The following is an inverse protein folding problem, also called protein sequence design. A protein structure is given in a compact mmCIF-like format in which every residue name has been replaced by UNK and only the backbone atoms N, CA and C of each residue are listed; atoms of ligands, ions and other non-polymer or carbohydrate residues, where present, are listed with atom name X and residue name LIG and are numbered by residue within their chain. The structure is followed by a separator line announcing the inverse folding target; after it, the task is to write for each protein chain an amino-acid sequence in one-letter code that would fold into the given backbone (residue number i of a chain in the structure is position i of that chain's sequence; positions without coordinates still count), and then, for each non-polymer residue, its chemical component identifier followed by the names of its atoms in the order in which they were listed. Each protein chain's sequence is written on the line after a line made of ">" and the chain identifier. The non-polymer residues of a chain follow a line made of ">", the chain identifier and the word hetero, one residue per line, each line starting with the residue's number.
data_IF_033971993758
#
_entry.id   IF_033971993758
#
_cell.length_a   1.000
_cell.length_b   1.000
_cell.length_c   1.000
_cell.angle_alpha   90.00
_cell.angle_beta   90.00
_cell.angle_gamma   90.00
#
_symmetry.space_group_name_H-M   'P 1'
#
loop_
_entity.id
_entity.type
_entity.pdbx_description
1 polymer ?
#
# COMPACT_ATOMS: atom_id res chain seq x y z
N UNK A 1 12.87 2.16 -32.91
CA UNK A 1 12.15 3.01 -32.15
C UNK A 1 11.06 2.18 -31.61
N UNK A 2 11.22 1.29 -29.98
CA UNK A 2 10.24 1.30 -29.22
C UNK A 2 8.94 1.81 -28.81
N UNK A 3 7.59 1.01 -29.45
CA UNK A 3 6.95 1.66 -29.39
C UNK A 3 6.71 0.74 -27.84
N UNK A 4 6.19 2.56 -26.95
CA UNK A 4 5.86 2.18 -25.34
C UNK A 4 4.54 1.82 -25.59
N UNK A 5 3.97 -0.01 -25.72
CA UNK A 5 3.03 -0.11 -25.55
C UNK A 5 2.29 -0.14 -23.91
N UNK A 6 1.05 0.49 -24.51
CA UNK A 6 0.04 1.63 -23.63
C UNK A 6 -0.14 0.48 -22.37
N UNK A 7 0.20 0.35 -21.12
CA UNK A 7 -0.62 -0.03 -20.30
C UNK A 7 -2.34 -0.50 -20.58
N UNK A 8 -2.94 -1.89 -20.50
CA UNK A 8 -3.96 -1.86 -21.05
C UNK A 8 -4.71 -0.42 -20.08
N UNK A 9 -5.35 0.36 -20.77
CA UNK A 9 -6.20 1.16 -20.43
C UNK A 9 -7.20 0.79 -19.78
N UNK A 10 -7.59 0.58 -18.05
CA UNK A 10 -8.61 -0.20 -17.69
C UNK A 10 -9.93 0.69 -17.58
N UNK A 11 -10.70 -0.56 -18.68
CA UNK A 11 -12.15 0.32 -18.60
C UNK A 11 -13.46 0.35 -17.02
N UNK A 12 -14.04 1.02 -17.47
CA UNK A 12 -15.03 1.19 -16.18
C UNK A 12 -15.11 -0.13 -15.03
N UNK A 13 -14.37 -0.25 -14.10
CA UNK A 13 -14.61 -1.69 -13.45
C UNK A 13 -14.97 -2.02 -12.37
N UNK A 14 -16.53 -2.80 -12.47
CA UNK A 14 -17.47 -3.46 -11.11
C UNK A 14 -16.28 -4.46 -10.37
N UNK A 15 -16.28 -4.48 -9.34
CA UNK A 15 -15.44 -5.26 -8.36
C UNK A 15 -14.43 -6.32 -9.12
N UNK A 16 -13.49 -6.27 -9.07
CA UNK A 16 -12.26 -7.32 -9.55
C UNK A 16 -11.44 -6.86 -8.47
N UNK A 17 -11.36 -8.57 -8.15
CA UNK A 17 -10.69 -8.85 -6.89
C UNK A 17 -9.43 -9.53 -7.17
N UNK A 18 -8.80 -8.54 -6.05
CA UNK A 18 -7.04 -8.56 -6.63
C UNK A 18 -6.36 -9.93 -5.68
N UNK A 19 -6.45 -9.65 -4.39
CA UNK A 19 -6.64 -10.87 -3.19
C UNK A 19 -7.80 -11.48 -2.29
N UNK A 20 -7.27 -12.89 -2.13
CA UNK A 20 -8.36 -13.10 -1.41
C UNK A 20 -7.20 -14.00 -0.19
N UNK A 21 -7.59 -13.67 0.52
CA UNK A 21 -7.11 -14.48 1.57
C UNK A 21 -7.42 -15.75 2.31
N UNK A 22 -6.57 -17.12 1.69
CA UNK A 22 -7.15 -17.95 2.26
C UNK A 22 -7.67 -18.61 3.70
N UNK A 23 -7.12 -17.78 4.95
CA UNK A 23 -7.21 -18.53 6.37
C UNK A 23 -8.42 -17.58 6.82
N UNK A 24 -9.07 -16.36 6.34
CA UNK A 24 -10.10 -15.93 6.49
C UNK A 24 -11.13 -15.60 5.63
N UNK A 25 -10.65 -15.57 3.96
CA UNK A 25 -11.66 -15.77 3.25
C UNK A 25 -11.90 -14.39 2.56
N UNK A 26 -11.52 -13.93 3.40
CA UNK A 26 -12.02 -12.08 3.01
C UNK A 26 -11.36 -11.69 1.68
N UNK A 27 -11.83 -10.82 0.85
CA UNK A 27 -11.47 -10.39 -0.28
C UNK A 27 -11.02 -8.95 -0.45
N UNK A 28 -10.09 -8.60 -1.41
CA UNK A 28 -9.33 -7.52 -1.51
C UNK A 28 -10.06 -6.61 -2.34
N UNK A 29 -11.11 -6.16 -3.12
CA UNK A 29 -10.69 -5.60 -4.76
C UNK A 29 -9.55 -4.52 -5.08
N UNK A 30 -9.37 -4.24 -5.94
CA UNK A 30 -8.67 -3.05 -6.98
C UNK A 30 -9.32 -1.81 -6.34
N UNK A 31 -10.79 -1.62 -6.31
CA UNK A 31 -10.81 -0.23 -5.68
C UNK A 31 -10.11 0.42 -4.20
N UNK A 32 -10.29 -1.10 -3.33
CA UNK A 32 -10.34 -1.00 -2.14
C UNK A 32 -8.59 -0.89 -1.94
N UNK A 33 -7.86 -1.62 -3.04
CA UNK A 33 -6.80 -1.71 -3.04
C UNK A 33 -5.89 0.18 -3.38
N UNK A 34 -6.40 0.55 -4.37
CA UNK A 34 -6.50 1.94 -4.48
C UNK A 34 -6.51 2.95 -3.76
N UNK A 35 -7.83 2.98 -2.99
CA UNK A 35 -8.22 4.11 -2.01
C UNK A 35 -7.28 3.65 -0.93
N UNK A 36 -6.78 2.48 -0.46
CA UNK A 36 -5.97 2.77 0.70
C UNK A 36 -4.75 2.91 0.42
N UNK A 37 -4.01 2.43 -0.80
CA UNK A 37 -2.84 2.36 -1.46
C UNK A 37 -2.56 4.18 -1.40
N UNK A 38 -3.71 4.81 -1.83
CA UNK A 38 -3.63 6.43 -1.89
C UNK A 38 -2.95 7.17 -0.80
N UNK A 39 -4.32 6.82 0.27
CA UNK A 39 -4.00 7.18 1.79
C UNK A 39 -2.86 6.50 1.93
N UNK A 40 -1.98 5.49 2.17
CA UNK A 40 -1.16 5.30 2.79
C UNK A 40 0.19 6.44 1.49
N UNK A 41 -0.05 6.28 0.49
CA UNK A 41 1.13 6.68 -0.28
C UNK A 41 1.06 8.33 0.53
N UNK A 42 -0.12 9.35 0.88
CA UNK A 42 0.04 10.49 1.27
C UNK A 42 0.64 9.91 2.75
N UNK A 43 0.57 8.96 3.71
CA UNK A 43 1.35 8.77 4.78
C UNK A 43 2.43 8.79 4.91
N UNK A 44 3.00 7.90 3.68
CA UNK A 44 4.87 7.74 3.31
C UNK A 44 5.33 9.15 3.12
N UNK A 45 4.42 9.93 1.91
CA UNK A 45 4.98 11.35 1.86
C UNK A 45 5.35 12.46 3.28
N UNK A 46 4.03 12.57 4.09
CA UNK A 46 3.91 13.28 5.03
C UNK A 46 5.24 12.93 6.32
N UNK A 47 5.30 11.76 6.13
CA UNK A 47 6.90 10.88 6.92
C UNK A 47 8.15 11.86 6.12
N UNK A 48 7.89 12.09 5.35
CA UNK A 48 9.02 12.59 4.76
C UNK A 48 9.72 11.47 3.72
N UNK A 49 8.86 10.19 3.11
CA UNK A 49 9.75 9.27 2.37
C UNK A 49 9.60 10.43 0.71
N UNK A 50 10.40 9.99 0.07
CA UNK A 50 10.63 10.81 -1.28
C UNK A 50 10.43 9.87 -2.80
N UNK A 51 10.25 10.14 -4.18
CA UNK A 51 11.54 9.60 -4.83
C UNK A 51 12.73 9.12 -5.00
N UNK A 52 12.83 7.62 -5.27
CA UNK A 52 14.08 7.35 -5.12
C UNK A 52 14.51 6.30 -3.73
N UNK A 53 13.62 7.05 -2.14
CA UNK A 53 13.98 6.30 -1.62
C UNK A 53 13.68 4.77 -1.28
N UNK A 54 14.68 3.93 -0.25
CA UNK A 54 14.41 2.80 -0.46
C UNK A 54 13.49 2.03 1.03
N UNK A 55 12.32 1.39 0.41
CA UNK A 55 11.27 1.29 1.50
C UNK A 55 11.77 -0.19 2.11
N UNK A 56 12.26 -0.70 3.10
CA UNK A 56 11.81 -2.16 3.72
C UNK A 56 10.28 -2.26 3.96
N UNK A 57 9.73 -3.86 3.24
CA UNK A 57 8.23 -3.55 3.81
C UNK A 57 8.93 -5.16 4.95
N UNK A 58 8.59 -5.37 6.04
CA UNK A 58 8.40 -6.58 7.02
C UNK A 58 7.56 -6.77 6.95
N UNK A 59 6.13 -7.25 6.38
CA UNK A 59 4.84 -7.86 6.81
C UNK A 59 4.62 -8.68 6.11
N UNK A 60 3.37 -9.97 7.09
CA UNK A 60 3.16 -11.24 6.43
C UNK A 60 2.53 -11.18 4.91
N UNK A 61 2.82 -11.75 4.40
CA UNK A 61 2.20 -11.95 2.80
C UNK A 61 -0.08 -11.72 3.17
N UNK A 62 -0.17 -10.73 2.94
CA UNK A 62 -1.43 -10.66 2.85
C UNK A 62 -1.80 -9.01 1.90
N UNK A 63 -3.03 -9.01 2.55
CA UNK A 63 -3.21 -7.16 1.94
C UNK A 63 -2.56 -6.61 2.16
N UNK A 64 -1.89 -6.16 3.58
CA UNK A 64 -1.02 -4.96 3.96
C UNK A 64 -0.06 -5.12 3.34
N UNK A 65 0.46 -6.32 2.82
CA UNK A 65 2.15 -5.97 1.86
C UNK A 65 1.81 -5.60 0.50
N UNK A 66 0.54 -5.82 0.02
CA UNK A 66 0.12 -5.72 -1.12
C UNK A 66 0.16 -3.73 -0.98
N UNK A 67 -0.85 -3.56 0.06
CA UNK A 67 -1.07 -1.72 -0.01
C UNK A 67 -0.11 -1.09 0.31
N UNK A 68 0.77 -1.80 0.91
CA UNK A 68 2.30 -1.15 1.28
C UNK A 68 3.02 -1.06 0.01
N UNK A 69 3.43 -2.03 -0.46
CA UNK A 69 4.05 -2.55 -1.71
C UNK A 69 3.88 -1.03 -2.81
N UNK A 70 2.54 -1.14 -3.35
CA UNK A 70 1.64 -0.58 -3.88
C UNK A 70 1.95 1.44 -3.62
N UNK A 71 1.51 1.96 -2.23
CA UNK A 71 2.19 2.96 -1.75
C UNK A 71 2.90 3.27 -2.02
N UNK A 72 4.40 2.47 -1.80
CA UNK A 72 5.90 3.22 -1.84
C UNK A 72 5.85 2.85 -3.39
N UNK A 73 5.60 2.46 -4.14
CA UNK A 73 5.63 2.61 -5.76
C UNK A 73 4.71 4.07 -6.06
N UNK A 74 3.84 4.45 -5.70
CA UNK A 74 3.06 5.14 -5.72
C UNK A 74 3.64 6.82 -5.35
N UNK A 75 4.56 6.65 -3.93
CA UNK A 75 5.33 7.34 -3.63
C UNK A 75 6.43 7.99 -4.48
N UNK A 76 6.52 6.92 -5.41
CA UNK A 76 8.11 7.08 -6.50
C UNK A 76 8.94 6.31 -5.34
N UNK A 77 8.84 5.97 -4.51
CA UNK A 77 10.12 4.83 -3.62
C UNK A 77 10.32 3.46 -4.50
N UNK A 78 11.78 2.45 -3.65
CA UNK A 78 11.40 1.46 -3.86
C UNK A 78 10.86 0.66 -3.31
N UNK A 79 9.78 -0.08 -3.20
CA UNK A 79 9.49 -1.34 -2.23
C UNK A 79 10.62 -2.88 -2.04
N UNK A 80 11.10 -2.76 -1.55
CA UNK A 80 11.62 -3.97 -1.36
C UNK A 80 10.86 -4.96 -0.29
N UNK A 81 10.01 -5.88 -0.64
CA UNK A 81 9.25 -6.87 0.41
C UNK A 81 10.51 -7.76 0.80
N UNK A 82 10.17 -8.02 2.55
CA UNK A 82 11.40 -8.66 3.53
C UNK A 82 10.36 -9.69 4.08
N UNK A 83 11.04 -10.93 4.30
CA UNK A 83 10.15 -12.39 5.09
C UNK A 83 10.04 -11.74 6.61
N UNK A 84 8.66 -11.71 7.43
CA UNK A 84 8.47 -10.97 7.83
C UNK A 84 8.58 -11.85 9.65
N UNK A 85 9.23 -13.06 9.32
CA UNK A 85 9.66 -13.74 10.12
C UNK A 85 11.17 -13.81 10.41
N UNK A 86 12.24 -13.04 9.54
CA UNK A 86 13.59 -12.57 10.28
C UNK A 86 14.22 -12.71 11.14
N UNK A 87 14.98 -13.01 12.01
CA UNK A 87 15.51 -12.58 13.04
C UNK A 87 16.54 -11.47 12.79
N UNK A 88 16.62 -10.83 14.27
CA UNK A 88 17.38 -9.51 14.04
C UNK A 88 18.53 -9.10 13.57
N UNK A 89 19.62 -10.02 13.73
CA UNK A 89 20.72 -9.53 13.33
C UNK A 89 20.35 -9.96 11.63
N UNK A 90 19.84 -10.54 11.31
CA UNK A 90 19.61 -10.52 9.17
C UNK A 90 18.71 -9.71 9.06
N UNK A 91 17.94 -9.26 9.64
CA UNK A 91 17.13 -8.22 9.41
C UNK A 91 17.76 -6.72 9.44
N UNK A 92 19.05 -6.56 10.11
CA UNK A 92 19.75 -5.69 10.65
C UNK A 92 20.68 -5.62 9.22
N UNK A 93 21.93 -7.11 8.97
CA UNK A 93 22.35 -6.92 7.99
C UNK A 93 21.34 -6.34 6.66
N UNK A 94 20.58 -6.69 6.49
CA UNK A 94 19.53 -6.53 4.97
C UNK A 94 19.08 -5.24 5.13
N UNK A 95 19.06 -4.33 6.34
CA UNK A 95 18.81 -2.88 6.39
C UNK A 95 19.94 -2.29 6.00
N UNK A 96 20.98 -2.27 6.45
CA UNK A 96 22.73 -2.12 6.02
C UNK A 96 22.78 -2.57 4.51
N UNK A 97 22.74 -3.42 4.18
CA UNK A 97 22.80 -3.54 2.47
C UNK A 97 22.11 -2.94 1.64
N UNK A 98 20.94 -2.72 2.42
CA UNK A 98 20.03 -2.20 0.60
C UNK A 98 19.76 -0.72 0.97
N UNK A 99 20.51 0.00 2.17
CA UNK A 99 20.71 2.06 2.33
C UNK A 99 19.24 1.73 2.70
N UNK A 100 18.44 1.00 3.22
CA UNK A 100 17.33 1.53 3.47
C UNK A 100 16.96 2.88 4.51
N UNK A 101 15.79 3.89 4.01
CA UNK A 101 15.53 5.11 4.95
C UNK A 101 14.30 4.59 5.56
N UNK A 102 13.61 3.54 5.35
CA UNK A 102 12.77 3.22 5.94
C UNK A 102 12.19 1.86 6.04
N UNK A 103 11.47 1.57 7.43
CA UNK A 103 11.05 0.09 7.26
C UNK A 103 9.85 0.40 7.85
N UNK A 104 8.66 -0.51 7.49
CA UNK A 104 7.39 -1.27 7.69
C UNK A 104 7.37 -2.39 8.40
N UNK A 105 7.29 -2.42 9.45
CA UNK A 105 7.02 -3.70 10.17
C UNK A 105 6.11 -3.72 10.94
N UNK A 106 5.54 -4.28 11.87
CA UNK A 106 4.53 -4.73 12.74
C UNK A 106 5.09 -5.39 14.49
N UNK A 107 6.67 -5.84 13.91
CA UNK A 107 7.29 -6.65 14.77
C UNK A 107 8.03 -5.67 15.33
N UNK A 108 7.99 -5.99 17.09
CA UNK A 108 8.90 -5.03 17.65
C UNK A 108 10.17 -5.10 17.73
N UNK A 109 10.77 -6.54 17.07
CA UNK A 109 12.29 -6.80 16.48
C UNK A 109 12.82 -5.87 15.35
N UNK A 110 12.06 -5.57 14.69
CA UNK A 110 12.46 -4.40 13.53
C UNK A 110 12.56 -2.88 14.08
N UNK A 111 11.92 -2.65 15.48
CA UNK A 111 12.47 -1.71 15.74
C UNK A 111 14.05 -1.67 16.76
N UNK A 112 14.06 -2.85 17.23
CA UNK A 112 15.72 -3.15 17.57
C UNK A 112 16.49 -3.21 16.94
N UNK A 113 16.16 -3.79 15.83
CA UNK A 113 17.13 -3.95 13.91
C UNK A 113 17.00 -2.55 13.76
N UNK A 114 16.48 -1.80 14.06
CA UNK A 114 16.29 0.01 13.38
C UNK A 114 16.98 0.57 13.78
N UNK A 115 17.10 0.53 15.41
CA UNK A 115 17.82 1.22 16.43
C UNK A 115 19.29 1.54 16.19
N UNK A 116 20.15 0.58 15.81
CA UNK A 116 21.60 0.34 15.47
C UNK A 116 21.90 0.51 13.67
N UNK A 117 21.13 1.13 13.40
CA UNK A 117 20.87 2.06 11.63
C UNK A 117 20.82 2.96 11.43
N UNK A 118 20.79 2.85 10.20
CA UNK A 118 20.47 4.38 10.01
C UNK A 118 18.51 4.22 9.23
N UNK A 119 18.13 3.99 9.48
CA UNK A 119 16.36 4.13 9.29
C UNK A 119 16.16 5.07 10.33
N UNK A 120 15.75 6.20 9.52
CA UNK A 120 14.97 7.19 10.03
C UNK A 120 13.74 6.74 10.33
N UNK A 121 12.94 5.90 9.65
CA UNK A 121 11.37 5.89 9.77
C UNK A 121 11.17 4.32 10.36
N UNK A 122 10.71 3.88 11.21
CA UNK A 122 9.62 2.45 11.33
C UNK A 122 8.07 3.14 11.25
N UNK A 123 7.55 1.88 10.24
CA UNK A 123 5.58 2.62 10.67
C UNK A 123 5.52 1.04 10.41
N UNK A 124 4.43 1.00 11.56
CA UNK A 124 3.02 -0.09 11.13
C UNK A 124 2.22 0.03 10.68
N UNK A 125 1.26 -1.11 10.39
CA UNK A 125 0.26 -1.14 8.98
C UNK A 125 -0.73 0.39 9.59
N UNK A 126 -1.11 0.19 10.92
CA UNK A 126 -1.72 1.14 11.60
C UNK A 126 -1.36 2.61 11.07
N UNK A 127 -0.35 3.05 11.00
CA UNK A 127 0.68 3.92 10.39
C UNK A 127 0.40 4.55 8.60
N UNK A 128 0.06 3.61 7.73
CA UNK A 128 -0.40 3.38 6.69
C UNK A 128 -1.63 3.91 6.59
N UNK A 129 -2.55 4.53 7.86
CA UNK A 129 -4.22 4.16 7.85
C UNK A 129 -4.86 3.09 7.23
N UNK A 130 -4.60 1.68 7.46
CA UNK A 130 -4.80 0.25 7.69
C UNK A 130 -6.31 0.60 8.57
N UNK A 131 -7.19 0.41 8.23
CA UNK A 131 -8.35 0.53 9.04
C UNK A 131 -8.07 -1.22 9.47
N UNK A 132 -8.68 -1.68 10.57
CA UNK A 132 -8.94 -2.86 11.00
C UNK A 132 -9.54 -3.85 9.46
N UNK A 133 -9.31 -4.87 9.47
CA UNK A 133 -9.68 -6.31 8.13
C UNK A 133 -10.90 -5.96 7.94
N UNK A 134 -10.91 -5.12 6.86
CA UNK A 134 -12.22 -4.87 6.00
C UNK A 134 -14.04 -5.03 6.43
N UNK A 135 -14.74 -4.09 6.33
CA UNK A 135 -15.06 -3.15 4.76
C UNK A 135 -14.86 -2.15 4.71
N UNK A 136 -15.08 -1.48 3.70
CA UNK A 136 -15.48 -0.11 3.11
C UNK A 136 -16.51 -0.40 2.10
N UNK A 137 -17.93 -0.19 2.39
CA UNK A 137 -18.80 -0.25 1.24
C UNK A 137 -19.36 1.20 2.05
N UNK A 138 -18.58 2.52 1.49
CA UNK A 138 -19.13 3.91 1.28
C UNK A 138 -20.10 3.67 0.42
N UNK A 139 -21.52 4.39 0.70
CA UNK A 139 -22.29 3.88 -0.63
C UNK A 139 -22.25 4.72 -1.62
N UNK A 140 -21.88 4.37 -3.17
CA UNK A 140 -21.47 5.42 -4.25
C UNK A 140 -22.28 6.89 -3.53
N UNK A 141 -21.50 8.02 -3.56
CA UNK A 141 -22.15 8.85 -4.32
C UNK A 141 -21.76 8.86 -6.03
N UNK A 142 -22.81 7.87 -6.40
CA UNK A 142 -22.74 7.94 -7.69
C UNK A 142 -23.08 9.22 -8.68
N UNK A 143 -22.28 9.08 -9.33
CA UNK A 143 -22.12 10.46 -10.42
C UNK A 143 -23.34 9.95 -11.39
N UNK A 144 -24.58 9.94 -10.88
CA UNK A 144 -25.38 10.01 -11.90
C UNK A 144 -27.13 10.92 -10.98
N UNK A 145 -26.72 12.21 -10.74
CA UNK A 145 -27.79 13.07 -10.65
C UNK A 145 -27.58 14.45 -11.06
N UNK A 146 -27.11 14.06 -13.00
CA UNK A 146 -27.03 15.42 -13.23
C UNK A 146 -27.72 15.40 -14.65
N UNK A 147 -28.30 14.28 -14.73
CA UNK A 147 -28.66 13.55 -15.89
C UNK A 147 -30.14 12.90 -15.58
N UNK A 148 -31.37 13.61 -14.93
CA UNK A 148 -32.80 13.68 -15.15
C UNK A 148 -33.37 14.57 -14.62
N UNK A 149 -32.97 16.03 -14.47
CA UNK A 149 -34.40 17.11 -14.61
C UNK A 149 -34.74 16.65 -15.88
N UNK A 150 -35.84 15.85 -16.16
CA UNK A 150 -36.70 15.53 -17.40
C UNK A 150 -37.25 17.11 -17.36
N UNK A 151 -37.13 17.69 -18.66
CA UNK A 151 -38.32 18.64 -19.36
C UNK A 151 -39.94 17.88 -19.00
N UNK A 152 -40.75 18.76 -18.50
CA UNK A 152 -42.27 18.73 -18.65
C UNK A 152 -42.76 19.41 -17.57
N UNK A 153 -43.57 20.51 -17.90
CA UNK A 153 -44.65 21.48 -17.97
C UNK A 153 -45.02 22.22 -17.26
N UNK A 154 -44.94 23.72 -18.12
CA UNK A 154 -45.88 24.55 -18.16
C UNK A 154 -44.94 25.10 -19.94
#
# INVERSE_FOLDING_TARGET
>A
MHARDALPTVGPMDERIVMVDPDTGLKLTEEQLDERSAMATVQLRRRGVRAGDTVLICLPVGADLMIATDAVIAAGGVACPLPADLDVDTLRSRIRESGARVLISEAPRALEAADETRVRIVMGVADLGALPPYPIRRDFCTQSDRIERRSSGD
#
